data_IF_557579627691
#
_entry.id   IF_557579627691
#
_cell.length_a   1.000
_cell.length_b   1.000
_cell.length_c   1.000
_cell.angle_alpha   90.00
_cell.angle_beta   90.00
_cell.angle_gamma   90.00
#
_symmetry.space_group_name_H-M   'P 1'
#
loop_
_entity.id
_entity.type
_entity.pdbx_description
1 polymer ?
#
# COMPACT_ATOMS: atom_id res chain seq x y z
N UNK A 1 2.14 -69.54 -12.09
CA UNK A 1 3.37 -68.67 -13.37
C UNK A 1 2.23 -67.94 -14.43
N UNK A 2 2.76 -66.59 -14.37
CA UNK A 2 1.92 -65.27 -15.44
C UNK A 2 2.11 -65.90 -16.57
N UNK A 3 -0.01 -65.77 -17.66
CA UNK A 3 -0.08 -65.30 -18.24
C UNK A 3 -0.01 -63.45 -18.53
N UNK A 4 0.61 -62.87 -19.57
CA UNK A 4 0.14 -61.76 -20.00
C UNK A 4 -0.53 -62.08 -21.21
N UNK A 5 -1.59 -61.02 -21.21
CA UNK A 5 -1.95 -60.09 -22.77
C UNK A 5 -2.85 -59.27 -22.02
N UNK A 6 -3.54 -58.19 -22.45
CA UNK A 6 -2.77 -57.43 -24.41
C UNK A 6 -2.77 -55.90 -24.02
N UNK A 7 -2.56 -55.04 -25.22
CA UNK A 7 -2.08 -53.83 -25.12
C UNK A 7 -3.91 -53.39 -25.36
N UNK A 8 -3.83 -51.92 -24.98
CA UNK A 8 -4.92 -50.94 -24.29
C UNK A 8 -5.03 -50.08 -26.46
N UNK A 9 -5.67 -49.02 -26.34
CA UNK A 9 -7.15 -48.29 -25.62
C UNK A 9 -8.06 -48.12 -26.19
N UNK A 10 -9.21 -47.55 -25.54
CA UNK A 10 -10.15 -46.34 -26.11
C UNK A 10 -11.50 -46.95 -25.66
N UNK A 11 -12.29 -46.61 -24.61
CA UNK A 11 -13.29 -45.87 -23.97
C UNK A 11 -13.29 -44.81 -23.60
N UNK A 12 -14.22 -43.67 -23.64
CA UNK A 12 -15.83 -43.81 -24.13
C UNK A 12 -15.62 -41.98 -24.41
N UNK A 13 -16.69 -41.78 -25.09
CA UNK A 13 -17.40 -40.35 -25.28
C UNK A 13 -17.63 -39.63 -23.73
N UNK A 14 -17.21 -38.71 -23.38
CA UNK A 14 -18.90 -37.91 -23.38
C UNK A 14 -18.61 -36.48 -22.89
N UNK A 15 -19.16 -35.63 -23.24
CA UNK A 15 -20.10 -33.95 -23.27
C UNK A 15 -19.23 -33.09 -22.74
N UNK A 16 -19.35 -31.89 -24.32
CA UNK A 16 -19.82 -31.03 -23.70
C UNK A 16 -19.43 -29.62 -22.79
N UNK A 17 -17.67 -29.46 -23.07
CA UNK A 17 -17.67 -27.98 -22.72
C UNK A 17 -18.42 -26.78 -23.16
N UNK A 18 -19.64 -26.29 -22.36
CA UNK A 18 -20.14 -25.05 -22.59
C UNK A 18 -19.08 -23.98 -23.41
N UNK A 19 -18.95 -23.56 -24.20
CA UNK A 19 -18.61 -22.27 -24.90
C UNK A 19 -19.38 -21.18 -24.89
N UNK A 20 -18.92 -20.46 -23.90
CA UNK A 20 -19.91 -18.78 -24.03
C UNK A 20 -18.72 -18.17 -24.93
N UNK A 21 -19.50 -17.02 -25.37
CA UNK A 21 -19.31 -16.32 -26.60
C UNK A 21 -18.37 -15.67 -26.43
N UNK A 22 -17.58 -15.58 -27.70
CA UNK A 22 -16.04 -14.91 -28.27
C UNK A 22 -17.05 -13.29 -28.63
N UNK A 23 -16.68 -12.17 -28.03
CA UNK A 23 -17.12 -11.46 -28.76
C UNK A 23 -16.09 -10.49 -29.38
N UNK A 24 -16.01 -10.16 -30.57
CA UNK A 24 -15.21 -9.23 -31.46
C UNK A 24 -15.75 -8.04 -31.45
N UNK A 25 -15.30 -7.38 -30.31
CA UNK A 25 -15.70 -5.90 -30.91
C UNK A 25 -14.22 -5.11 -31.21
N UNK A 26 -14.16 -4.60 -32.58
CA UNK A 26 -13.41 -4.24 -33.62
C UNK A 26 -12.97 -2.94 -32.67
N UNK A 27 -11.75 -3.24 -31.46
CA UNK A 27 -11.07 -2.09 -31.32
C UNK A 27 -10.37 -0.94 -32.15
N UNK A 28 -11.20 0.15 -32.25
CA UNK A 28 -10.99 1.46 -32.43
C UNK A 28 -9.66 1.41 -31.41
N UNK A 29 -8.81 2.73 -32.25
CA UNK A 29 -7.49 2.81 -31.05
C UNK A 29 -7.61 3.73 -30.42
N UNK A 30 -8.02 3.37 -29.01
CA UNK A 30 -8.01 4.25 -28.04
C UNK A 30 -6.96 5.04 -27.86
N UNK A 31 -6.75 6.49 -28.61
CA UNK A 31 -5.80 7.63 -27.37
C UNK A 31 -5.81 7.14 -26.25
N UNK A 32 -4.56 7.18 -25.97
CA UNK A 32 -3.53 7.38 -24.35
C UNK A 32 -4.62 8.93 -24.21
N UNK A 33 -5.05 8.84 -22.79
CA UNK A 33 -5.34 9.57 -22.31
C UNK A 33 -4.31 10.65 -21.78
N UNK A 34 -4.29 11.89 -22.86
CA UNK A 34 -3.30 12.94 -21.73
C UNK A 34 -3.57 13.40 -20.54
N UNK A 35 -2.57 13.27 -20.28
CA UNK A 35 -2.29 14.07 -18.51
C UNK A 35 -3.18 15.11 -18.62
N UNK A 36 -4.01 16.23 -17.79
CA UNK A 36 -4.84 17.02 -17.66
C UNK A 36 -3.48 18.21 -17.58
N UNK A 37 -3.56 19.74 -18.05
CA UNK A 37 -3.04 20.48 -18.74
C UNK A 37 -2.84 20.99 -17.11
N UNK A 38 -1.36 21.55 -16.00
CA UNK A 38 -1.32 21.86 -15.04
C UNK A 38 -2.14 23.33 -14.28
N UNK A 39 -3.14 22.29 -13.45
CA UNK A 39 -3.95 23.11 -12.93
C UNK A 39 -4.60 24.03 -11.46
N UNK A 40 -4.28 25.29 -11.18
CA UNK A 40 -5.19 25.73 -10.58
C UNK A 40 -6.04 25.85 -9.93
N UNK A 41 -6.23 24.62 -9.39
CA UNK A 41 -7.53 23.93 -8.50
C UNK A 41 -7.78 24.65 -7.49
N UNK A 42 -8.41 25.45 -7.94
CA UNK A 42 -9.41 26.65 -6.59
C UNK A 42 -10.70 25.38 -5.87
N UNK A 43 -10.28 25.36 -4.71
CA UNK A 43 -11.00 24.85 -3.56
C UNK A 43 -10.67 23.35 -3.62
N UNK A 44 -10.21 22.63 -4.58
CA UNK A 44 -9.78 21.26 -3.95
C UNK A 44 -8.70 21.15 -2.76
N UNK A 45 -8.94 20.27 -1.62
CA UNK A 45 -7.74 20.11 -0.93
C UNK A 45 -6.50 19.66 -1.43
N UNK A 46 -5.48 20.12 -0.79
CA UNK A 46 -4.25 19.59 -1.34
C UNK A 46 -3.56 19.65 0.27
N UNK A 47 -3.43 18.41 0.31
CA UNK A 47 -1.74 17.42 0.92
C UNK A 47 -0.88 17.65 0.96
N UNK A 48 0.19 17.86 1.83
CA UNK A 48 1.87 17.87 1.29
C UNK A 48 1.45 15.93 1.97
N UNK A 49 2.91 15.46 1.04
CA UNK A 49 2.78 13.59 1.95
C UNK A 49 3.79 13.09 1.76
N UNK A 50 4.73 14.14 1.55
CA UNK A 50 6.21 13.52 1.78
C UNK A 50 7.19 14.75 2.40
N UNK A 51 8.02 14.25 3.30
CA UNK A 51 8.99 15.56 3.41
C UNK A 51 9.15 16.27 2.66
N UNK A 52 9.21 17.69 3.03
CA UNK A 52 10.21 19.10 1.79
C UNK A 52 11.55 17.91 1.57
N UNK A 53 11.61 17.57 0.16
CA UNK A 53 13.47 17.26 -0.49
C UNK A 53 14.16 18.25 -1.11
N UNK A 54 14.87 18.23 -1.22
CA UNK A 54 15.74 19.03 -1.61
C UNK A 54 17.65 18.79 -1.62
N UNK A 55 18.42 18.42 -2.73
CA UNK A 55 19.66 18.94 -2.27
C UNK A 55 20.23 20.28 -2.64
N UNK A 56 20.94 20.70 -2.06
CA UNK A 56 21.78 22.03 -1.61
C UNK A 56 21.75 22.66 -3.01
N UNK A 57 21.14 23.92 -2.99
CA UNK A 57 21.26 24.47 -4.01
C UNK A 57 19.99 24.06 -5.50
N UNK A 58 19.01 23.27 -5.36
CA UNK A 58 18.08 22.53 -6.13
C UNK A 58 17.07 23.13 -5.33
N UNK A 59 15.96 23.31 -6.05
CA UNK A 59 14.49 23.49 -5.78
C UNK A 59 14.05 22.66 -4.39
N UNK A 60 13.43 22.74 -3.78
CA UNK A 60 13.00 22.23 -2.93
C UNK A 60 11.64 21.51 -3.44
N UNK A 61 11.33 20.38 -3.13
CA UNK A 61 10.48 19.54 -3.74
C UNK A 61 9.40 18.48 -2.37
N UNK A 62 8.20 18.32 -2.84
CA UNK A 62 7.62 17.58 -2.34
C UNK A 62 6.22 16.80 -3.02
N UNK A 63 6.05 15.20 -2.69
CA UNK A 63 4.08 15.08 -3.02
C UNK A 63 3.19 15.78 -2.48
N UNK A 64 2.12 15.81 -3.20
CA UNK A 64 0.88 16.25 -3.18
C UNK A 64 -0.09 15.53 -2.82
N UNK A 65 -1.36 15.19 -2.28
CA UNK A 65 -2.74 14.22 -2.29
C UNK A 65 -3.27 15.41 -3.13
N UNK A 66 -4.42 15.08 -4.07
CA UNK A 66 -5.28 16.64 -4.10
C UNK A 66 -6.22 15.41 -5.32
N UNK A 67 -7.56 15.74 -5.04
CA UNK A 67 -8.47 15.27 -6.11
C UNK A 67 -8.49 13.43 -6.20
N UNK A 68 -8.15 12.88 -5.36
CA UNK A 68 -7.42 11.36 -5.36
C UNK A 68 -6.67 11.20 -5.99
N UNK A 69 -5.59 12.37 -6.69
CA UNK A 69 -4.42 11.81 -7.61
C UNK A 69 -3.47 12.29 -6.74
N UNK A 70 -2.08 12.08 -7.19
CA UNK A 70 -0.58 12.00 -6.55
C UNK A 70 -0.17 13.18 -7.35
N UNK A 71 0.27 13.90 -7.23
CA UNK A 71 0.72 15.38 -7.76
C UNK A 71 2.24 15.44 -7.24
N UNK A 72 2.87 16.38 -7.81
CA UNK A 72 4.35 16.93 -7.34
C UNK A 72 4.49 18.25 -7.19
N UNK A 73 5.06 18.78 -6.55
CA UNK A 73 5.48 20.26 -6.68
C UNK A 73 6.59 21.17 -6.37
N UNK A 74 7.23 22.12 -6.88
CA UNK A 74 8.62 22.56 -6.49
C UNK A 74 8.55 23.82 -6.14
N UNK A 75 9.61 24.18 -4.98
CA UNK A 75 9.24 25.83 -5.07
C UNK A 75 11.07 26.33 -4.29
N UNK A 76 11.18 27.53 -4.84
CA UNK A 76 12.55 27.84 -3.82
C UNK A 76 12.17 29.12 -2.95
N UNK A 77 12.95 28.74 -1.90
CA UNK A 77 12.96 29.31 -0.78
C UNK A 77 14.04 29.34 0.24
N UNK A 78 14.20 30.72 1.47
CA UNK A 78 14.95 30.56 2.30
C UNK A 78 14.61 29.09 3.20
N UNK A 79 13.61 28.45 3.38
CA UNK A 79 13.68 27.35 4.55
C UNK A 79 12.81 26.60 3.85
N UNK A 80 12.83 25.08 4.78
CA UNK A 80 11.87 23.45 4.45
C UNK A 80 10.75 24.04 4.47
N UNK A 81 10.02 24.58 4.86
CA UNK A 81 8.50 25.00 5.19
C UNK A 81 8.07 24.33 3.67
N UNK A 82 6.92 24.41 3.79
CA UNK A 82 6.48 23.92 2.71
C UNK A 82 5.16 24.97 2.25
N UNK A 83 5.08 25.32 0.79
CA UNK A 83 4.55 26.61 0.30
C UNK A 83 3.20 26.63 0.35
N UNK A 84 2.74 27.85 -0.05
CA UNK A 84 1.09 27.80 -0.16
C UNK A 84 0.75 26.87 -0.92
N UNK A 85 0.23 25.70 -0.93
CA UNK A 85 0.10 24.28 -2.08
C UNK A 85 -1.26 25.22 -2.80
N UNK A 86 -2.05 25.88 -2.40
CA UNK A 86 -3.46 26.36 -3.15
C UNK A 86 -2.32 27.18 -4.13
N UNK A 87 -1.43 28.17 -3.87
CA UNK A 87 -0.67 29.07 -4.76
C UNK A 87 0.47 28.70 -5.63
N UNK A 88 0.77 27.03 -5.59
CA UNK A 88 1.85 26.33 -6.33
C UNK A 88 1.03 25.99 -7.11
N UNK A 89 2.01 25.86 -8.43
CA UNK A 89 1.77 24.77 -9.39
C UNK A 89 2.25 23.55 -9.05
N UNK A 90 1.12 22.79 -9.43
CA UNK A 90 1.53 21.22 -9.23
C UNK A 90 1.43 20.53 -10.58
N UNK A 91 2.65 19.39 -10.26
CA UNK A 91 2.95 18.44 -11.88
C UNK A 91 2.30 17.59 -12.01
N UNK A 92 1.60 16.91 -12.30
CA UNK A 92 1.09 15.58 -12.63
C UNK A 92 2.18 14.23 -12.25
N UNK A 93 1.88 13.61 -12.01
CA UNK A 93 2.74 12.27 -11.75
C UNK A 93 2.22 10.88 -12.62
N UNK A 94 2.75 10.41 -13.66
CA UNK A 94 2.37 9.46 -14.26
C UNK A 94 2.36 7.98 -12.80
N UNK A 95 1.39 7.63 -12.76
CA UNK A 95 1.56 6.39 -11.89
C UNK A 95 1.32 5.12 -13.03
N UNK A 96 1.74 3.77 -12.73
CA UNK A 96 1.12 3.04 -13.29
C UNK A 96 -0.46 2.87 -13.62
N UNK A 97 -1.24 1.93 -14.60
CA UNK A 97 -2.40 1.92 -14.62
C UNK A 97 -3.46 1.56 -13.38
N UNK A 98 -2.48 0.31 -12.54
CA UNK A 98 -2.56 -0.07 -11.50
C UNK A 98 -2.62 0.75 -10.24
N UNK A 99 -1.58 1.41 -10.36
CA UNK A 99 -1.29 2.39 -8.73
C UNK A 99 -2.30 3.46 -8.96
N UNK A 100 -2.96 4.45 -9.94
CA UNK A 100 -3.88 4.84 -10.45
C UNK A 100 -4.90 4.80 -10.21
N UNK A 101 -5.65 3.12 -10.69
CA UNK A 101 -6.37 2.60 -10.03
C UNK A 101 -6.92 2.56 -8.23
N UNK A 102 -5.69 2.23 -7.82
CA UNK A 102 -5.77 1.85 -6.30
C UNK A 102 -5.88 3.16 -5.52
N UNK A 103 -5.05 4.16 -6.09
CA UNK A 103 -5.17 5.99 -5.70
C UNK A 103 -6.34 6.61 -5.60
N UNK A 104 -6.92 6.05 -7.01
CA UNK A 104 -8.36 7.09 -7.04
C UNK A 104 -9.67 6.69 -6.02
N UNK A 105 -9.58 4.60 -5.82
CA UNK A 105 -10.15 4.50 -5.07
C UNK A 105 -10.13 4.39 -3.76
N UNK A 106 -9.28 5.39 -2.86
CA UNK A 106 -9.28 5.14 -2.00
C UNK A 106 -9.02 6.27 -1.25
N UNK A 107 -9.14 7.00 -0.31
CA UNK A 107 -8.55 8.41 0.85
C UNK A 107 -7.80 8.53 1.58
N UNK A 108 -7.06 9.43 1.79
CA UNK A 108 -5.93 9.75 2.74
C UNK A 108 -6.16 9.23 3.91
N UNK A 109 -5.44 9.08 4.69
CA UNK A 109 -5.22 8.55 5.95
C UNK A 109 -4.19 9.03 6.99
N UNK A 110 -2.89 9.04 6.30
CA UNK A 110 -1.72 9.21 7.22
C UNK A 110 -0.31 9.28 6.26
N UNK A 111 0.39 9.69 6.76
CA UNK A 111 1.67 9.92 5.98
C UNK A 111 2.76 9.61 7.00
N UNK A 112 3.79 8.72 5.61
CA UNK A 112 5.00 7.80 6.19
C UNK A 112 6.39 9.11 5.37
N UNK A 113 7.22 8.45 6.01
CA UNK A 113 8.57 9.38 5.11
C UNK A 113 8.93 9.00 3.79
N UNK A 114 8.65 7.68 3.08
CA UNK A 114 8.57 6.95 2.34
C UNK A 114 7.16 6.33 1.69
N UNK A 115 6.30 6.54 2.58
CA UNK A 115 4.74 6.28 1.84
C UNK A 115 3.60 7.11 2.55
N UNK A 116 2.70 6.56 1.74
CA UNK A 116 1.28 7.40 2.03
C UNK A 116 0.37 5.84 2.47
N UNK A 117 -0.06 5.92 3.50
CA UNK A 117 -1.31 5.52 3.88
C UNK A 117 -2.68 5.80 3.80
N UNK A 118 -3.37 4.85 2.86
CA UNK A 118 -4.88 5.44 2.70
C UNK A 118 -5.77 4.15 2.93
N UNK A 119 -7.25 4.48 2.29
CA UNK A 119 -7.86 3.63 2.92
C UNK A 119 -8.81 2.94 1.57
N UNK A 120 -9.98 1.75 1.63
CA UNK A 120 -11.08 2.18 0.95
C UNK A 120 -12.34 2.68 1.85
N UNK A 121 -12.93 3.26 1.88
CA UNK A 121 -14.15 4.33 2.41
C UNK A 121 -15.12 3.21 2.22
N UNK A 122 -15.23 2.64 0.96
CA UNK A 122 -16.68 1.64 1.35
C UNK A 122 -16.28 0.46 1.84
N UNK A 123 -15.17 -0.20 1.42
CA UNK A 123 -14.66 -1.72 2.05
C UNK A 123 -14.72 -1.62 3.45
N UNK A 124 -15.20 -0.97 4.52
CA UNK A 124 -14.87 -1.17 5.57
C UNK A 124 -14.70 -2.57 6.56
N UNK A 125 -15.50 -3.44 5.93
CA UNK A 125 -15.84 -4.88 5.67
C UNK A 125 -14.73 -5.60 5.69
N UNK A 126 -13.89 -5.23 4.77
CA UNK A 126 -12.67 -6.01 4.24
C UNK A 126 -11.84 -6.25 5.34
N UNK A 127 -11.14 -7.71 5.88
CA UNK A 127 -10.11 -8.07 6.16
C UNK A 127 -8.92 -6.76 6.24
N UNK A 128 -8.49 -6.11 4.80
CA UNK A 128 -7.40 -5.47 4.89
C UNK A 128 -7.57 -4.27 4.02
N UNK A 129 -8.45 -3.28 4.47
CA UNK A 129 -8.86 -2.11 3.89
C UNK A 129 -7.92 -0.94 4.06
N UNK A 130 -6.61 -1.22 4.33
CA UNK A 130 -5.63 -0.38 4.37
C UNK A 130 -4.72 -0.18 3.69
N UNK A 131 -4.47 0.61 2.53
CA UNK A 131 -3.37 0.34 1.30
C UNK A 131 -1.80 1.67 2.06
N UNK A 132 -0.82 0.72 2.04
CA UNK A 132 0.22 1.64 2.28
C UNK A 132 1.04 1.27 0.62
N UNK A 133 1.23 2.83 0.12
CA UNK A 133 1.89 3.13 -1.04
C UNK A 133 2.98 3.77 -1.06
N UNK A 134 4.14 3.43 -1.69
CA UNK A 134 5.56 4.02 -1.91
C UNK A 134 5.22 5.24 -2.14
N UNK A 135 5.98 5.90 -2.02
CA UNK A 135 6.56 7.47 -3.01
C UNK A 135 6.86 6.88 -4.06
N UNK A 136 6.11 7.79 -5.33
CA UNK A 136 6.73 7.55 -6.65
C UNK A 136 8.15 8.16 -6.89
N UNK A 137 9.33 7.10 -6.01
CA UNK A 137 10.39 7.17 -6.49
C UNK A 137 11.01 5.60 -6.32
N UNK A 138 11.91 5.12 -6.82
CA UNK A 138 12.95 3.58 -6.79
C UNK A 138 12.98 3.76 -5.56
N UNK A 139 13.60 4.75 -4.35
CA UNK A 139 13.93 4.45 -3.03
C UNK A 139 12.97 3.76 -2.03
N UNK A 140 11.63 4.54 -2.14
CA UNK A 140 10.30 4.58 -1.91
C UNK A 140 10.30 2.99 -1.56
N UNK A 141 9.79 2.44 -3.08
CA UNK A 141 9.41 1.19 -3.42
C UNK A 141 10.57 0.22 -3.16
N UNK A 142 11.64 0.45 -3.32
CA UNK A 142 12.57 -0.80 -2.63
C UNK A 142 12.35 -0.84 -1.01
N UNK A 143 12.56 0.06 0.05
CA UNK A 143 11.95 -0.04 1.10
C UNK A 143 10.65 -0.26 1.50
N UNK A 144 9.65 0.04 0.69
CA UNK A 144 8.19 -1.19 0.66
C UNK A 144 8.55 -2.04 0.36
N UNK A 145 9.04 -2.34 -0.57
CA UNK A 145 9.11 -4.20 -0.45
C UNK A 145 9.87 -4.59 0.53
N UNK A 146 11.34 -4.35 0.81
CA UNK A 146 11.96 -4.73 2.15
C UNK A 146 10.84 -5.31 3.07
N UNK A 147 10.02 -3.94 3.74
CA UNK A 147 9.10 -3.99 4.68
C UNK A 147 8.02 -4.81 4.24
N UNK A 148 7.42 -5.48 3.14
CA UNK A 148 6.47 -6.48 3.05
C UNK A 148 7.00 -7.75 3.22
N UNK A 149 8.28 -7.83 2.75
CA UNK A 149 9.07 -9.08 3.07
C UNK A 149 9.09 -9.46 4.27
N UNK A 150 9.61 -8.46 5.21
CA UNK A 150 9.56 -8.56 6.73
C UNK A 150 8.48 -9.40 7.33
N UNK A 151 7.51 -8.17 6.80
CA UNK A 151 6.09 -8.22 7.22
C UNK A 151 5.37 -9.55 7.14
N UNK A 152 5.52 -10.35 5.58
CA UNK A 152 5.34 -11.46 5.72
C UNK A 152 6.22 -13.00 6.21
N UNK A 153 7.01 -12.58 6.21
CA UNK A 153 8.02 -13.51 7.60
C UNK A 153 7.48 -13.30 8.82
N UNK A 154 7.86 -12.11 9.36
CA UNK A 154 6.98 -11.95 10.62
C UNK A 154 5.69 -12.41 10.58
N UNK A 155 4.77 -12.62 9.86
CA UNK A 155 3.06 -12.96 9.64
C UNK A 155 3.06 -14.55 9.69
N UNK A 156 4.68 -15.24 9.23
CA UNK A 156 4.63 -17.30 9.15
C UNK A 156 5.24 -17.01 10.89
N UNK A 157 5.83 -16.08 12.02
CA UNK A 157 5.76 -16.52 12.98
C UNK A 157 5.11 -16.99 14.03
N UNK A 158 3.28 -16.65 13.36
CA UNK A 158 2.40 -16.26 14.43
C UNK A 158 2.48 -15.64 15.60
N UNK A 159 3.02 -14.49 15.51
CA UNK A 159 3.05 -14.20 17.13
C UNK A 159 1.89 -12.99 16.77
N UNK A 160 1.19 -13.36 17.55
CA UNK A 160 0.42 -12.14 18.75
C UNK A 160 0.30 -10.85 18.01
N UNK A 161 -0.48 -9.98 18.27
CA UNK A 161 -0.13 -8.87 18.15
C UNK A 161 0.52 -7.99 17.12
N UNK A 162 1.22 -8.64 16.30
CA UNK A 162 1.68 -7.85 14.39
C UNK A 162 0.46 -7.28 13.98
N UNK A 163 0.67 -6.49 12.88
CA UNK A 163 -0.45 -5.96 11.81
C UNK A 163 -0.12 -6.96 11.03
N UNK A 164 -1.22 -7.59 10.69
CA UNK A 164 -1.81 -8.50 9.77
C UNK A 164 -1.50 -7.72 8.26
N UNK A 165 -0.94 -8.20 7.25
CA UNK A 165 -0.90 -7.78 5.97
C UNK A 165 -1.39 -8.86 4.86
N UNK A 166 -2.18 -8.50 3.95
CA UNK A 166 -3.05 -9.38 2.97
C UNK A 166 -1.36 -9.48 1.99
N UNK A 167 -1.39 -11.50 1.86
CA UNK A 167 0.00 -11.79 1.63
C UNK A 167 0.27 -11.42 0.25
N UNK A 168 -0.75 -11.12 -1.06
CA UNK A 168 -0.62 -10.52 -2.12
C UNK A 168 -0.46 -9.09 -2.07
N UNK A 169 0.75 -8.63 -2.60
CA UNK A 169 1.12 -7.12 -2.83
C UNK A 169 0.63 -6.70 -3.75
N UNK A 170 0.64 -5.59 -4.24
CA UNK A 170 -0.14 -4.44 -5.35
C UNK A 170 1.41 -4.49 -6.30
N UNK A 171 1.17 -4.66 -7.24
CA UNK A 171 2.62 -4.72 -8.18
C UNK A 171 1.97 -4.25 -9.49
N UNK A 172 2.88 -3.49 -10.44
CA UNK A 172 3.27 -3.43 -11.81
C UNK A 172 4.53 -3.48 -12.24
N UNK A 173 4.52 -3.16 -13.52
CA UNK A 173 5.79 -3.32 -14.23
C UNK A 173 7.02 -3.15 -13.51
N UNK A 174 7.45 -2.39 -12.43
CA UNK A 174 8.35 -1.55 -12.09
C UNK A 174 8.52 -2.54 -10.59
N UNK A 175 7.40 -3.13 -10.20
CA UNK A 175 7.37 -4.05 -8.87
C UNK A 175 6.50 -3.53 -7.79
N UNK A 176 6.58 -4.15 -6.33
CA UNK A 176 5.78 -3.52 -5.62
C UNK A 176 5.88 -2.13 -5.21
N UNK A 177 4.49 -1.79 -5.32
CA UNK A 177 4.32 0.12 -5.54
C UNK A 177 3.27 -0.06 -4.18
N UNK A 178 2.88 -0.87 -3.53
CA UNK A 178 1.83 -1.41 -2.55
C UNK A 178 1.50 -2.10 -1.85
N UNK A 179 1.42 -2.34 -0.58
CA UNK A 179 0.62 -3.56 -0.26
C UNK A 179 -0.54 -3.45 1.13
N UNK A 180 -1.96 -4.04 1.28
CA UNK A 180 -2.95 -4.03 2.05
C UNK A 180 -2.59 -4.86 3.49
N UNK A 181 -2.81 -3.37 4.46
CA UNK A 181 -3.07 -3.89 5.72
C UNK A 181 -4.45 -4.01 6.68
N UNK A 182 -4.49 -5.05 7.71
CA UNK A 182 -5.71 -4.59 8.50
C UNK A 182 -6.09 -3.08 9.32
N UNK A 183 -7.15 -2.89 9.37
CA UNK A 183 -7.29 -1.64 10.17
C UNK A 183 -6.98 -1.85 11.85
N UNK A 184 -6.17 -0.76 11.91
CA UNK A 184 -5.89 -0.31 13.14
C UNK A 184 -6.11 1.05 13.92
N UNK A 185 -6.15 1.17 14.96
CA UNK A 185 -6.95 2.52 15.43
C UNK A 185 -5.23 3.05 16.78
N UNK A 186 -5.22 3.63 16.61
CA UNK A 186 -4.47 4.70 17.48
C UNK A 186 -4.61 4.60 18.94
N UNK A 187 -4.25 3.94 19.90
CA UNK A 187 -3.89 4.11 21.21
C UNK A 187 -3.70 5.26 21.77
N UNK A 188 -4.36 6.38 22.73
CA UNK A 188 -4.65 7.36 23.43
C UNK A 188 -3.16 7.11 23.90
N UNK A 189 -2.09 8.20 24.56
CA UNK A 189 -1.30 8.27 25.23
C UNK A 189 -1.28 7.88 26.66
N UNK A 190 -2.80 8.14 27.12
CA UNK A 190 -3.27 7.53 28.56
C UNK A 190 -3.31 6.47 28.54
N UNK A 191 -4.02 5.84 27.57
CA UNK A 191 -4.13 4.05 28.14
C UNK A 191 -2.56 3.27 27.71
N UNK A 192 -1.74 3.68 26.71
CA UNK A 192 -0.90 2.87 26.30
C UNK A 192 0.17 1.86 26.96
N UNK A 193 0.23 2.62 28.69
CA UNK A 193 0.78 1.96 30.07
C UNK A 193 -0.23 0.69 30.37
N UNK A 194 -1.18 0.56 29.47
CA UNK A 194 -2.20 -0.98 29.75
C UNK A 194 -1.42 -1.97 28.65
N UNK A 195 -1.05 -1.53 27.98
CA UNK A 195 -0.48 -2.57 27.39
C UNK A 195 1.14 -2.82 27.19
N UNK A 196 1.53 -2.60 28.39
CA UNK A 196 3.11 -2.91 28.38
C UNK A 196 3.55 -4.34 28.38
N UNK A 197 2.87 -5.20 29.24
CA UNK A 197 3.19 -6.45 29.43
C UNK A 197 2.85 -6.99 28.17
N UNK A 198 1.85 -7.11 27.66
CA UNK A 198 1.69 -7.53 25.88
C UNK A 198 2.94 -6.85 25.07
N UNK A 199 3.40 -5.42 25.01
CA UNK A 199 4.58 -5.47 24.23
C UNK A 199 5.89 -5.97 24.90
N UNK A 200 5.73 -6.17 25.98
CA UNK A 200 7.02 -6.37 26.61
C UNK A 200 7.10 -8.54 25.72
N UNK A 201 5.94 -9.22 25.75
CA UNK A 201 5.85 -10.63 25.47
C UNK A 201 6.32 -10.39 24.05
N UNK A 202 5.57 -9.67 23.03
CA UNK A 202 5.71 -9.03 21.94
C UNK A 202 7.27 -9.12 21.23
N UNK A 203 7.55 -7.99 22.41
CA UNK A 203 9.14 -7.82 21.47
C UNK A 203 10.05 -9.02 21.72
N UNK A 204 10.04 -9.76 23.34
CA UNK A 204 10.49 -10.72 23.52
C UNK A 204 10.37 -11.96 22.84
N UNK A 205 9.67 -12.53 21.96
CA UNK A 205 9.39 -13.19 21.28
C UNK A 205 10.13 -12.88 19.88
N UNK A 206 10.07 -11.21 19.70
CA UNK A 206 10.59 -10.95 18.19
C UNK A 206 12.06 -11.14 18.44
N UNK A 207 12.73 -10.83 19.39
CA UNK A 207 14.13 -10.77 19.45
C UNK A 207 14.76 -12.31 19.77
N UNK A 208 13.89 -13.77 20.19
CA UNK A 208 14.05 -14.88 20.50
C UNK A 208 14.16 -15.07 18.94
N UNK A 209 13.66 -14.76 18.25
CA UNK A 209 13.45 -15.36 16.72
C UNK A 209 14.40 -14.18 15.85
N UNK A 210 15.39 -13.56 16.32
CA UNK A 210 16.41 -12.60 15.51
C UNK A 210 16.05 -11.35 14.71
N UNK A 211 14.68 -10.61 15.69
CA UNK A 211 14.20 -9.74 14.99
C UNK A 211 14.41 -8.57 15.97
N UNK A 212 14.41 -7.51 15.33
CA UNK A 212 14.34 -5.97 16.32
C UNK A 212 13.83 -5.19 15.75
N UNK A 213 12.83 -4.40 16.11
CA UNK A 213 11.63 -3.38 15.68
C UNK A 213 12.35 -2.41 15.05
N UNK A 214 13.33 -1.68 16.02
CA UNK A 214 14.14 -0.61 15.79
C UNK A 214 13.63 0.82 15.62
N UNK A 215 12.19 1.01 16.35
CA UNK A 215 11.20 1.79 16.32
C UNK A 215 9.70 2.05 17.77
N UNK A 216 10.16 1.31 18.78
CA UNK A 216 9.30 1.08 19.58
C UNK A 216 8.84 2.69 19.68
N UNK A 217 7.75 2.77 19.54
CA UNK A 217 7.00 4.21 20.19
C UNK A 217 5.45 4.29 20.17
N UNK A 218 5.02 5.10 21.35
CA UNK A 218 3.81 5.29 21.49
C UNK A 218 2.60 5.38 20.00
N UNK A 219 3.40 5.84 18.89
CA UNK A 219 2.58 5.95 17.42
C UNK A 219 2.98 4.65 16.80
N UNK A 220 3.49 3.63 17.11
CA UNK A 220 3.67 2.65 16.54
C UNK A 220 2.68 1.85 17.23
N UNK A 221 2.32 1.47 18.46
CA UNK A 221 1.16 0.57 18.77
C UNK A 221 -0.27 0.87 18.55
N UNK A 222 -0.93 0.30 18.62
CA UNK A 222 -2.02 0.46 17.57
C UNK A 222 -2.88 -1.07 18.22
N UNK A 223 -4.41 -0.62 18.58
CA UNK A 223 -5.06 -1.81 18.70
C UNK A 223 -6.10 -2.10 17.39
N UNK A 224 -6.51 -3.09 17.40
CA UNK A 224 -7.78 -3.60 16.14
C UNK A 224 -9.22 -3.05 16.28
N UNK A 225 -9.83 -3.32 15.75
CA UNK A 225 -11.42 -2.98 15.90
C UNK A 225 -12.01 -3.77 17.21
N UNK A 226 -11.17 -4.74 17.66
CA UNK A 226 -12.13 -5.55 18.82
C UNK A 226 -11.43 -5.21 20.10
N UNK A 227 -10.63 -4.11 20.05
CA UNK A 227 -10.31 -3.70 21.74
C UNK A 227 -9.23 -4.11 22.62
N UNK A 228 -8.91 -5.67 22.01
CA UNK A 228 -7.80 -6.66 22.37
C UNK A 228 -6.38 -6.62 21.57
N UNK A 229 -5.19 -6.44 22.87
CA UNK A 229 -4.12 -7.58 22.28
C UNK A 229 -4.04 -8.45 21.71
N UNK A 230 -4.64 -8.97 20.80
CA UNK A 230 -4.74 -10.21 19.95
C UNK A 230 -5.31 -11.74 21.33
N UNK A 231 -6.38 -12.05 21.69
CA UNK A 231 -6.73 -12.88 21.84
C UNK A 231 -6.91 -14.18 20.22
N UNK A 232 -6.39 -14.94 20.05
CA UNK A 232 -6.55 -16.23 19.37
C UNK A 232 -5.38 -17.22 19.52
#
# INVERSE_FOLDING_TARGET
MTSPLPPQPHARNDTLLQTSPICLETAKPESKPQPPPSQTLENIPRYPVSPSGGESGEPYQCYVDSANRIWKTFWDGPSMRYPDLHKTILHPIDLSPEAAAAWSKTKLLALGANAVIRAYEEEKESAHPILKFAHPNSTARQLLQHEFEVMQTLSSLCLPGIAKTHPTPLVDEEGIFGFRLQRLYPIPFTEIQNYTRDLQILLEGLHIRGYCHGDVGPSNVMRNSQGGAGDD
#
